data_IF_452043651784
#
_entry.id   IF_452043651784
#
_cell.length_a   1.000
_cell.length_b   1.000
_cell.length_c   1.000
_cell.angle_alpha   90.00
_cell.angle_beta   90.00
_cell.angle_gamma   90.00
#
_symmetry.space_group_name_H-M   'P 1'
#
loop_
_entity.id
_entity.type
_entity.pdbx_description
1 polymer ?
#
# COMPACT_ATOMS: atom_id res chain seq x y z
N UNK A 1 -21.22 15.34 32.83
CA UNK A 1 -21.06 16.26 31.01
C UNK A 1 -19.06 15.70 30.83
N UNK A 2 -18.53 15.72 31.96
CA UNK A 2 -16.82 15.24 31.41
C UNK A 2 -16.80 13.76 30.92
N UNK A 3 -18.23 12.65 31.42
CA UNK A 3 -17.96 11.44 31.07
C UNK A 3 -18.64 10.82 29.98
N UNK A 4 -19.22 11.53 29.06
CA UNK A 4 -19.95 11.57 27.75
C UNK A 4 -18.89 11.80 26.71
N UNK A 5 -17.85 12.71 26.79
CA UNK A 5 -16.88 12.94 26.00
C UNK A 5 -16.15 12.30 25.84
N UNK A 6 -15.20 11.42 26.92
CA UNK A 6 -14.40 10.41 27.00
C UNK A 6 -15.06 8.88 26.19
N UNK A 7 -16.39 8.99 26.08
CA UNK A 7 -16.86 7.59 25.16
C UNK A 7 -16.82 8.38 23.79
N UNK A 8 -17.29 9.33 23.51
CA UNK A 8 -17.31 9.39 21.89
C UNK A 8 -15.87 9.41 21.53
N UNK A 9 -15.20 9.64 22.05
CA UNK A 9 -13.52 9.85 21.29
C UNK A 9 -13.05 8.24 21.65
N UNK A 10 -13.37 7.50 22.43
CA UNK A 10 -12.90 6.25 22.05
C UNK A 10 -13.60 5.38 21.22
N UNK A 11 -14.85 5.85 20.40
CA UNK A 11 -14.96 5.05 19.35
C UNK A 11 -14.84 5.73 17.87
N UNK A 12 -14.16 7.04 17.90
CA UNK A 12 -13.23 8.03 17.19
C UNK A 12 -12.23 7.48 16.67
N UNK A 13 -12.13 7.15 17.85
CA UNK A 13 -10.21 6.20 17.97
C UNK A 13 -10.52 4.19 17.22
N UNK A 14 -11.73 4.24 17.02
CA UNK A 14 -11.76 3.14 16.02
C UNK A 14 -11.39 3.16 14.31
N UNK A 15 -10.57 4.06 14.21
CA UNK A 15 -10.37 4.19 12.64
C UNK A 15 -8.55 3.74 12.64
N UNK A 16 -8.27 2.69 13.90
CA UNK A 16 -6.91 2.84 13.83
C UNK A 16 -6.59 1.20 12.43
N UNK A 17 -5.84 2.50 12.08
CA UNK A 17 -4.37 1.34 11.39
C UNK A 17 -5.12 0.46 10.48
N UNK A 18 -6.15 0.59 9.30
CA UNK A 18 -5.79 -0.30 8.11
C UNK A 18 -5.10 0.38 7.23
N UNK A 19 -3.61 0.69 7.62
CA UNK A 19 -2.69 0.99 6.95
C UNK A 19 -2.88 -0.95 6.30
N UNK A 20 -3.56 -1.02 5.08
CA UNK A 20 -3.65 -1.98 4.46
C UNK A 20 -2.04 -2.26 3.87
N UNK A 21 -1.78 -2.81 4.62
CA UNK A 21 -0.95 -3.81 3.80
C UNK A 21 -1.28 -4.43 2.61
N UNK A 22 -0.66 -4.18 1.76
CA UNK A 22 -1.33 -4.68 0.34
C UNK A 22 -1.94 -6.50 0.24
N UNK A 23 -2.75 -6.87 0.17
CA UNK A 23 -3.22 -8.01 0.44
C UNK A 23 -2.34 -8.85 -0.37
N UNK A 24 -1.74 -10.29 0.11
CA UNK A 24 -0.95 -10.58 -0.83
C UNK A 24 -2.06 -10.92 -1.65
N UNK A 25 -1.09 -11.32 -3.37
CA UNK A 25 -1.95 -11.93 -4.23
C UNK A 25 -3.05 -10.70 -5.00
N UNK A 26 -2.74 -9.10 -4.45
CA UNK A 26 -3.77 -8.16 -4.81
C UNK A 26 -2.76 -7.30 -5.80
N UNK A 27 -3.50 -6.54 -6.59
CA UNK A 27 -3.02 -5.16 -6.98
C UNK A 27 -4.12 -4.01 -7.50
N UNK A 28 -3.85 -2.47 -6.77
CA UNK A 28 -4.00 -1.53 -7.56
C UNK A 28 -3.84 -1.03 -8.66
N UNK A 29 -4.55 -0.47 -9.64
CA UNK A 29 -3.89 -0.52 -10.98
C UNK A 29 -5.16 1.00 -11.91
N UNK A 30 -4.44 2.10 -11.77
CA UNK A 30 -5.47 3.16 -12.42
C UNK A 30 -6.77 3.06 -11.73
N UNK A 31 -6.70 3.13 -9.90
CA UNK A 31 -8.04 2.86 -9.90
C UNK A 31 -9.49 1.84 -9.53
N UNK A 32 -8.58 0.74 -10.16
CA UNK A 32 -9.11 -0.84 -10.08
C UNK A 32 -8.35 -1.74 -9.25
N UNK A 33 -9.17 -2.36 -8.61
CA UNK A 33 -8.75 -3.69 -7.84
C UNK A 33 -8.48 -4.87 -8.66
N UNK A 34 -7.53 -5.76 -8.54
CA UNK A 34 -7.40 -7.08 -8.99
C UNK A 34 -7.34 -7.97 -7.61
N UNK A 35 -7.87 -8.85 -7.41
CA UNK A 35 -7.49 -10.04 -6.17
C UNK A 35 -7.64 -10.98 -6.77
N UNK A 36 -6.28 -11.61 -7.02
CA UNK A 36 -6.55 -12.95 -7.77
C UNK A 36 -6.38 -14.38 -6.58
N UNK A 37 -6.76 -14.13 -5.21
CA UNK A 37 -6.76 -14.68 -3.81
C UNK A 37 -7.49 -16.00 -4.37
N UNK A 38 -9.14 -15.64 -5.39
CA UNK A 38 -10.11 -16.63 -5.24
C UNK A 38 -9.01 -17.89 -6.04
N UNK A 39 -8.02 -17.96 -6.89
CA UNK A 39 -7.28 -18.53 -7.92
C UNK A 39 -6.78 -19.81 -6.90
N UNK A 40 -6.27 -19.79 -5.67
CA UNK A 40 -5.63 -20.01 -4.48
C UNK A 40 -6.09 -21.42 -3.99
N UNK A 41 -6.34 -22.49 -5.05
CA UNK A 41 -7.12 -23.45 -5.32
C UNK A 41 -6.97 -24.87 -4.25
N UNK A 42 -7.46 -25.05 -3.42
CA UNK A 42 -7.47 -26.57 -2.84
C UNK A 42 -7.05 -27.58 -3.57
N UNK A 43 -7.42 -27.95 -4.70
CA UNK A 43 -6.12 -29.32 -5.43
C UNK A 43 -5.91 -28.13 -6.64
N UNK A 44 -4.41 -28.43 -6.60
CA UNK A 44 -3.74 -27.83 -7.92
C UNK A 44 -4.47 -27.90 -9.76
N UNK A 45 -4.49 -27.04 -10.28
CA UNK A 45 -4.73 -26.82 -11.97
C UNK A 45 -3.59 -27.53 -12.52
N UNK A 46 -4.30 -28.77 -12.68
CA UNK A 46 -3.89 -29.93 -13.96
C UNK A 46 -3.80 -29.62 -15.00
N UNK A 47 -3.05 -29.63 -16.18
CA UNK A 47 -3.55 -29.58 -17.41
C UNK A 47 -1.87 -30.37 -18.19
N UNK A 48 -2.33 -30.63 -19.18
CA UNK A 48 -1.45 -31.32 -20.21
C UNK A 48 -1.15 -30.42 -21.10
N UNK A 49 0.38 -30.21 -22.15
CA UNK A 49 0.38 -29.18 -23.16
C UNK A 49 0.21 -30.21 -24.33
N UNK A 50 0.53 -29.48 -25.42
CA UNK A 50 0.52 -29.87 -26.77
C UNK A 50 1.61 -30.76 -26.84
N UNK A 51 2.85 -31.21 -25.89
CA UNK A 51 3.72 -31.59 -25.51
C UNK A 51 3.87 -33.21 -25.45
N UNK A 52 2.78 -33.48 -24.55
CA UNK A 52 2.26 -34.36 -23.84
C UNK A 52 2.31 -34.14 -22.20
N UNK A 53 3.25 -33.05 -21.68
CA UNK A 53 3.48 -32.95 -20.43
C UNK A 53 2.25 -32.37 -19.66
N UNK A 54 2.17 -33.17 -18.16
CA UNK A 54 1.75 -32.95 -17.25
C UNK A 54 1.83 -31.89 -16.27
N UNK A 55 1.32 -30.73 -16.31
CA UNK A 55 1.46 -29.43 -15.62
C UNK A 55 0.81 -29.52 -14.36
N UNK A 56 1.17 -29.22 -13.12
CA UNK A 56 0.57 -29.16 -12.12
C UNK A 56 0.87 -27.37 -11.52
N UNK A 57 -0.12 -26.84 -10.88
CA UNK A 57 0.29 -25.56 -10.27
C UNK A 57 -0.47 -24.69 -9.60
N UNK A 58 -0.40 -24.18 -8.98
CA UNK A 58 -1.33 -23.26 -8.16
C UNK A 58 -1.01 -21.79 -8.37
N UNK A 59 -2.01 -20.88 -8.06
CA UNK A 59 -1.73 -19.37 -7.98
C UNK A 59 -1.59 -18.61 -6.75
N UNK A 60 -0.77 -18.08 -6.14
CA UNK A 60 -0.08 -17.21 -4.95
C UNK A 60 -0.33 -18.36 -3.69
N UNK A 61 0.26 -19.56 -4.21
CA UNK A 61 -0.13 -20.74 -2.86
C UNK A 61 0.79 -21.73 -3.52
N UNK A 62 1.65 -22.93 -3.08
CA UNK A 62 2.33 -23.89 -3.33
C UNK A 62 1.22 -24.84 -3.94
N UNK A 63 1.82 -25.75 -4.64
CA UNK A 63 1.15 -26.97 -4.56
C UNK A 63 0.81 -27.87 -4.03
N UNK A 64 -0.15 -28.60 -3.73
CA UNK A 64 -0.52 -29.85 -2.82
C UNK A 64 -0.32 -31.16 -3.24
N UNK A 65 -0.17 -31.12 -4.80
CA UNK A 65 0.61 -32.61 -5.14
C UNK A 65 1.86 -33.01 -4.84
N UNK A 66 2.15 -34.17 -4.68
CA UNK A 66 3.75 -34.62 -4.02
C UNK A 66 4.33 -34.49 -5.13
N UNK A 67 5.72 -34.16 -4.38
CA UNK A 67 6.84 -33.80 -5.80
C UNK A 67 7.27 -35.01 -5.63
N UNK A 68 8.02 -35.23 -6.74
CA UNK A 68 8.78 -36.54 -6.67
C UNK A 68 10.68 -36.00 -7.17
N UNK A 69 11.58 -36.38 -7.14
CA UNK A 69 13.15 -36.05 -7.28
C UNK A 69 13.31 -34.65 -7.73
N UNK A 70 12.54 -33.65 -7.32
CA UNK A 70 12.56 -32.01 -7.26
C UNK A 70 13.99 -31.23 -7.31
N UNK A 71 14.69 -30.83 -7.77
CA UNK A 71 15.88 -30.03 -7.37
C UNK A 71 15.71 -28.99 -7.25
N UNK A 72 15.03 -28.69 -5.86
CA UNK A 72 14.88 -27.24 -5.18
C UNK A 72 15.40 -26.75 -3.89
N UNK A 73 15.78 -26.07 -3.19
CA UNK A 73 16.22 -26.00 -1.68
C UNK A 73 14.90 -26.53 -1.10
N UNK A 74 14.02 -25.85 -1.36
CA UNK A 74 12.36 -25.70 -0.21
C UNK A 74 11.29 -26.54 -1.26
N UNK A 75 11.45 -27.92 -1.28
CA UNK A 75 9.87 -28.06 -2.20
C UNK A 75 8.76 -27.95 -1.82
N UNK A 76 8.60 -27.53 -0.14
CA UNK A 76 7.25 -27.16 0.12
C UNK A 76 6.70 -25.43 -0.61
N UNK A 77 7.68 -24.82 -1.49
CA UNK A 77 7.24 -23.72 -1.82
C UNK A 77 7.24 -23.67 -3.07
N UNK A 78 7.02 -24.75 -3.90
CA UNK A 78 7.00 -24.93 -5.32
C UNK A 78 5.60 -24.47 -5.91
N UNK A 79 5.27 -23.56 -6.60
CA UNK A 79 3.92 -23.08 -7.06
C UNK A 79 3.72 -24.10 -8.51
N UNK A 80 4.77 -24.45 -8.81
CA UNK A 80 3.99 -25.63 -10.14
C UNK A 80 4.94 -25.91 -10.36
N UNK A 81 4.53 -27.66 -11.06
CA UNK A 81 5.71 -28.52 -11.52
C UNK A 81 5.19 -29.12 -12.60
N UNK A 82 6.64 -29.86 -13.90
CA UNK A 82 6.31 -30.64 -14.91
C UNK A 82 6.76 -32.13 -14.41
N UNK A 83 5.96 -32.64 -14.13
CA UNK A 83 6.03 -34.36 -14.32
C UNK A 83 6.51 -35.05 -15.35
N UNK A 84 8.28 -35.58 -15.14
CA UNK A 84 9.06 -36.14 -16.40
C UNK A 84 9.37 -37.18 -15.97
N UNK A 85 9.98 -38.12 -16.73
CA UNK A 85 10.33 -39.51 -16.35
C UNK A 85 11.42 -39.92 -15.14
N UNK A 86 12.38 -38.79 -15.26
CA UNK A 86 13.55 -38.82 -14.57
C UNK A 86 13.59 -37.72 -12.75
N UNK A 87 12.04 -37.17 -13.03
CA UNK A 87 12.00 -36.40 -11.80
C UNK A 87 11.21 -35.14 -12.22
N UNK A 88 10.31 -34.29 -11.24
CA UNK A 88 9.43 -33.19 -11.35
C UNK A 88 10.54 -32.26 -11.47
N UNK A 89 9.90 -31.25 -12.55
CA UNK A 89 10.83 -30.07 -12.81
C UNK A 89 10.14 -29.01 -12.03
N UNK A 90 10.56 -28.02 -10.61
CA UNK A 90 9.98 -26.97 -10.50
C UNK A 90 10.06 -25.97 -11.74
N UNK A 91 9.22 -25.13 -12.04
CA UNK A 91 8.81 -23.97 -12.86
C UNK A 91 9.00 -22.74 -11.89
N UNK A 92 8.82 -22.56 -11.05
CA UNK A 92 8.86 -21.70 -9.87
C UNK A 92 8.35 -21.96 -8.39
N UNK A 93 8.84 -21.30 -7.38
CA UNK A 93 8.30 -21.16 -6.74
C UNK A 93 7.28 -19.64 -6.19
N UNK A 94 6.53 -20.20 -4.97
CA UNK A 94 5.24 -19.41 -4.79
C UNK A 94 5.49 -18.00 -5.01
N UNK A 95 4.68 -17.06 -5.48
CA UNK A 95 5.19 -15.33 -5.74
C UNK A 95 3.52 -14.99 -5.91
N UNK A 96 3.54 -14.00 -4.64
CA UNK A 96 2.20 -13.75 -4.44
C UNK A 96 2.36 -12.08 -5.40
N UNK A 97 3.19 -11.72 -5.84
CA UNK A 97 3.35 -10.07 -6.25
C UNK A 97 2.51 -9.89 -7.92
N UNK A 98 1.83 -9.23 -8.36
CA UNK A 98 1.03 -9.32 -9.40
C UNK A 98 1.55 -7.82 -9.91
N UNK A 99 1.88 -7.91 -11.30
CA UNK A 99 2.16 -6.39 -12.04
C UNK A 99 1.20 -6.70 -12.81
N UNK A 100 0.81 -4.93 -13.32
CA UNK A 100 -0.14 -4.59 -14.54
C UNK A 100 1.53 -4.15 -16.01
N UNK A 101 1.27 -4.92 -16.82
CA UNK A 101 1.61 -4.97 -17.82
C UNK A 101 1.02 -4.67 -19.28
N UNK A 102 1.31 -3.70 -19.86
CA UNK A 102 0.60 -3.63 -21.23
C UNK A 102 -0.99 -3.87 -21.07
N UNK A 103 -1.45 -3.78 -19.80
CA UNK A 103 -3.43 -4.03 -19.99
C UNK A 103 -3.37 -5.33 -19.70
N UNK A 104 -2.62 -6.08 -19.27
CA UNK A 104 -2.51 -6.69 -18.41
C UNK A 104 -2.34 -7.55 -17.32
N UNK A 105 -2.63 -8.44 -16.28
CA UNK A 105 -2.41 -8.92 -15.40
C UNK A 105 -1.28 -9.62 -15.20
N UNK A 106 -0.06 -9.55 -14.42
CA UNK A 106 0.98 -10.52 -14.59
C UNK A 106 1.26 -11.40 -13.54
N UNK A 107 2.11 -12.30 -13.41
CA UNK A 107 2.92 -12.88 -12.49
C UNK A 107 4.12 -13.32 -12.79
N UNK A 108 5.09 -13.26 -12.08
CA UNK A 108 6.46 -14.31 -12.40
C UNK A 108 6.79 -15.11 -11.26
N UNK A 109 7.05 -16.83 -11.28
CA UNK A 109 7.43 -17.70 -10.77
C UNK A 109 8.56 -17.63 -11.53
N UNK A 110 9.52 -17.48 -10.41
CA UNK A 110 10.81 -17.88 -10.50
C UNK A 110 11.75 -18.66 -9.54
N UNK A 111 12.99 -18.88 -9.51
CA UNK A 111 13.97 -19.92 -9.18
C UNK A 111 13.08 -21.59 -8.54
N UNK A 112 12.94 -21.39 -9.80
CA UNK A 112 12.64 -23.31 -10.18
C UNK A 112 13.49 -24.08 -9.74
N UNK A 113 13.56 -25.19 -10.46
CA UNK A 113 14.99 -26.19 -11.24
C UNK A 113 15.70 -25.55 -11.53
N UNK A 114 16.89 -26.15 -11.62
CA UNK A 114 17.96 -26.16 -12.81
C UNK A 114 17.76 -26.50 -13.46
N UNK A 115 17.90 -25.51 -14.97
CA UNK A 115 17.57 -26.18 -16.76
C UNK A 115 18.85 -27.07 -16.82
N UNK A 116 18.21 -28.25 -17.75
CA UNK A 116 19.26 -29.29 -18.14
C UNK A 116 20.41 -28.78 -18.74
N UNK A 117 20.67 -27.97 -19.65
CA UNK A 117 21.53 -27.33 -20.41
C UNK A 117 22.06 -26.08 -19.85
N UNK A 118 21.83 -25.61 -18.77
CA UNK A 118 22.49 -24.21 -17.81
C UNK A 118 22.27 -23.76 -16.93
N UNK A 119 22.64 -23.09 -16.21
CA UNK A 119 23.09 -23.00 -14.50
C UNK A 119 22.37 -21.97 -14.46
N UNK A 120 21.04 -21.45 -15.54
CA UNK A 120 19.60 -20.53 -14.60
C UNK A 120 18.93 -21.86 -14.34
N UNK A 121 17.80 -21.01 -13.34
CA UNK A 121 16.70 -21.62 -13.00
C UNK A 121 15.59 -21.69 -13.54
N UNK A 122 15.01 -22.22 -13.49
CA UNK A 122 13.04 -22.50 -14.22
C UNK A 122 12.49 -21.53 -14.01
N UNK A 123 11.97 -21.01 -14.77
CA UNK A 123 10.97 -19.60 -14.35
C UNK A 123 9.40 -19.98 -15.20
N UNK A 124 8.65 -19.39 -14.96
CA UNK A 124 7.21 -18.98 -15.30
C UNK A 124 6.76 -17.35 -15.48
N UNK A 125 6.35 -17.35 -16.49
CA UNK A 125 5.29 -16.09 -16.70
C UNK A 125 3.72 -16.54 -17.11
N UNK A 126 3.03 -15.62 -16.19
CA UNK A 126 1.67 -16.14 -15.79
C UNK A 126 0.91 -14.60 -16.72
N UNK A 127 0.16 -14.57 -18.05
CA UNK A 127 -0.24 -13.68 -18.29
C UNK A 127 -2.01 -13.56 -17.94
N UNK A 128 -2.59 -13.36 -17.26
CA UNK A 128 -3.79 -13.52 -16.86
C UNK A 128 -5.17 -12.11 -17.34
N UNK A 129 -5.47 -12.75 -18.32
CA UNK A 129 -6.75 -11.90 -19.06
C UNK A 129 -7.95 -12.32 -18.94
N UNK A 130 -8.77 -11.04 -18.10
CA UNK A 130 -10.25 -10.74 -18.04
C UNK A 130 -11.00 -11.72 -19.28
N UNK A 131 -11.88 -12.30 -18.37
CA UNK A 131 -12.75 -13.50 -19.89
C UNK A 131 -14.31 -13.73 -18.84
N UNK A 132 -15.24 -12.84 -18.87
CA UNK A 132 -16.42 -13.15 -18.18
C UNK A 132 -17.44 -13.85 -18.50
N UNK A 133 -16.67 -14.79 -19.40
CA UNK A 133 -18.08 -16.55 -19.89
C UNK A 133 -17.20 -17.43 -19.44
N UNK A 134 -15.67 -17.22 -19.14
CA UNK A 134 -15.45 -18.12 -18.55
C UNK A 134 -15.73 -18.65 -16.98
N UNK A 135 -16.14 -19.44 -16.72
CA UNK A 135 -16.89 -19.95 -15.24
C UNK A 135 -15.75 -20.59 -14.57
N UNK A 136 -16.27 -20.52 -12.97
CA UNK A 136 -14.82 -21.13 -12.46
C UNK A 136 -13.78 -20.38 -12.54
N UNK A 137 -12.40 -20.95 -12.27
CA UNK A 137 -11.48 -20.26 -12.55
C UNK A 137 -10.34 -20.31 -13.60
N UNK A 138 -10.81 -20.50 -14.54
CA UNK A 138 -10.44 -21.03 -15.85
C UNK A 138 -9.33 -22.09 -15.83
N UNK A 139 -8.54 -21.83 -17.03
CA UNK A 139 -7.28 -22.91 -17.26
C UNK A 139 -6.01 -22.18 -17.55
N UNK A 140 -4.63 -22.23 -17.37
CA UNK A 140 -3.99 -22.03 -18.11
C UNK A 140 -3.95 -22.74 -19.48
N UNK A 141 -2.94 -21.88 -20.37
CA UNK A 141 -2.95 -22.30 -21.56
C UNK A 141 -0.88 -22.03 -21.55
N UNK A 142 -0.65 -23.21 -22.48
CA UNK A 142 1.10 -22.46 -22.89
C UNK A 142 0.81 -21.90 -23.90
N UNK A 143 1.28 -20.92 -23.95
CA UNK A 143 1.93 -19.78 -25.17
C UNK A 143 2.82 -20.21 -25.59
N UNK A 144 4.23 -19.73 -24.90
CA UNK A 144 5.58 -20.39 -25.56
C UNK A 144 5.92 -21.09 -24.66
N UNK A 145 7.58 -21.62 -24.79
CA UNK A 145 8.55 -21.77 -23.82
C UNK A 145 9.79 -22.17 -24.99
N UNK A 146 10.88 -21.81 -23.60
CA UNK A 146 12.35 -21.88 -24.29
C UNK A 146 12.75 -22.56 -23.35
N UNK A 147 14.34 -22.99 -24.10
CA UNK A 147 13.90 -23.82 -25.34
C UNK A 147 12.84 -24.01 -26.01
N UNK A 148 12.63 -24.05 -27.22
CA UNK A 148 11.18 -24.82 -27.90
C UNK A 148 11.01 -26.38 -27.42
N UNK A 149 12.49 -27.00 -27.18
CA UNK A 149 12.31 -28.36 -27.45
C UNK A 149 11.84 -28.68 -25.57
N UNK A 150 10.62 -29.85 -25.96
CA UNK A 150 9.72 -29.81 -24.90
C UNK A 150 10.70 -30.35 -23.57
N UNK A 151 11.90 -31.89 -23.71
CA UNK A 151 12.63 -32.42 -22.91
C UNK A 151 13.77 -31.00 -21.64
N UNK A 152 13.68 -29.51 -22.85
CA UNK A 152 15.01 -28.81 -22.55
C UNK A 152 14.20 -27.31 -22.37
N UNK A 153 12.84 -27.21 -22.10
CA UNK A 153 12.17 -26.46 -21.94
C UNK A 153 12.32 -25.50 -20.56
N UNK A 154 12.44 -24.82 -20.19
CA UNK A 154 13.05 -24.34 -18.97
C UNK A 154 12.36 -22.96 -18.22
N UNK A 155 11.67 -22.08 -19.63
CA UNK A 155 10.95 -20.89 -19.56
C UNK A 155 9.97 -20.91 -20.01
N UNK A 156 8.41 -20.90 -18.80
CA UNK A 156 7.48 -21.27 -19.46
C UNK A 156 6.40 -19.99 -19.41
N UNK A 157 5.78 -19.42 -20.63
CA UNK A 157 4.81 -18.76 -20.74
C UNK A 157 3.28 -18.96 -20.96
N UNK A 158 2.35 -18.49 -20.05
CA UNK A 158 1.13 -19.21 -19.98
C UNK A 158 0.07 -17.95 -19.95
N UNK A 159 -0.90 -18.28 -20.91
CA UNK A 159 -2.07 -17.46 -20.95
C UNK A 159 -3.34 -17.78 -19.93
N UNK A 160 -3.76 -17.31 -19.44
CA UNK A 160 -5.04 -17.42 -18.10
C UNK A 160 -6.30 -17.15 -18.23
N UNK A 161 -7.02 -17.06 -18.79
CA UNK A 161 -8.72 -16.57 -18.98
C UNK A 161 -8.92 -16.58 -17.81
N UNK A 162 -9.80 -15.45 -17.11
CA UNK A 162 -10.57 -15.93 -15.62
C UNK A 162 -11.25 -15.13 -15.39
N UNK A 163 -12.34 -14.84 -14.54
CA UNK A 163 -13.12 -13.61 -14.71
C UNK A 163 -12.44 -13.17 -13.12
N UNK A 164 -11.49 -13.25 -12.80
CA UNK A 164 -10.53 -12.95 -11.24
C UNK A 164 -10.02 -11.60 -11.68
N UNK A 165 -9.38 -11.56 -12.76
CA UNK A 165 -8.89 -10.91 -13.39
C UNK A 165 -9.34 -10.01 -14.27
N UNK A 166 -10.85 -9.41 -13.62
CA UNK A 166 -11.24 -8.70 -14.52
C UNK A 166 -11.41 -7.64 -13.03
N UNK A 167 -11.34 -6.27 -13.58
CA UNK A 167 -11.41 -5.07 -12.58
C UNK A 167 -12.59 -4.77 -11.67
N UNK A 168 -12.28 -5.31 -10.65
CA UNK A 168 -13.20 -4.86 -9.37
C UNK A 168 -13.43 -3.37 -9.73
N UNK A 169 -14.20 -2.33 -9.55
CA UNK A 169 -14.07 -0.85 -9.26
C UNK A 169 -14.05 -1.13 -8.02
N UNK A 170 -13.12 0.03 -7.55
CA UNK A 170 -12.76 -0.02 -5.66
C UNK A 170 -14.55 0.43 -5.21
N UNK A 171 -14.76 -0.53 -4.14
CA UNK A 171 -16.38 -0.09 -3.69
C UNK A 171 -15.24 0.41 -2.18
N UNK A 172 -14.95 2.40 -2.41
CA UNK A 172 -14.26 2.36 -1.55
C UNK A 172 -14.93 2.52 -0.24
N UNK A 173 -13.61 2.57 0.55
CA UNK A 173 -13.90 2.23 2.36
C UNK A 173 -14.82 3.28 2.88
N UNK A 174 -14.69 4.68 1.92
CA UNK A 174 -16.23 5.64 2.16
C UNK A 174 -17.66 4.70 2.20
N UNK A 175 -17.73 4.66 1.72
CA UNK A 175 -18.93 3.46 1.93
C UNK A 175 -19.16 3.02 3.31
N UNK A 176 -18.35 2.31 3.57
CA UNK A 176 -18.29 1.30 5.39
C UNK A 176 -18.28 2.63 6.29
N UNK A 177 -17.23 3.63 5.93
CA UNK A 177 -17.07 4.73 6.84
C UNK A 177 -18.64 5.58 6.93
N UNK A 178 -18.69 5.64 6.00
CA UNK A 178 -20.50 6.18 5.97
C UNK A 178 -21.93 5.41 6.90
N UNK A 179 -21.16 3.99 6.90
CA UNK A 179 -22.52 3.43 7.21
C UNK A 179 -22.14 2.95 8.95
N UNK A 180 -21.10 3.32 8.79
CA UNK A 180 -20.24 2.77 10.48
C UNK A 180 -21.36 4.35 11.31
N UNK A 181 -20.48 5.42 10.51
CA UNK A 181 -20.73 6.84 10.73
C UNK A 181 -22.63 7.07 11.26
N UNK A 182 -23.17 6.41 10.38
CA UNK A 182 -24.52 6.06 10.83
C UNK A 182 -25.04 5.33 11.48
N UNK A 183 -24.36 4.14 11.71
CA UNK A 183 -24.90 3.08 12.79
C UNK A 183 -24.99 3.98 14.10
N UNK A 184 -23.32 4.46 14.32
CA UNK A 184 -22.79 5.04 15.36
C UNK A 184 -23.62 6.19 16.08
N UNK A 185 -23.96 6.81 14.83
CA UNK A 185 -24.82 8.04 15.15
C UNK A 185 -26.54 7.64 15.91
N UNK A 186 -27.22 6.17 14.95
CA UNK A 186 -28.05 6.41 15.85
C UNK A 186 -28.64 5.71 17.12
N UNK A 187 -27.17 4.75 17.46
CA UNK A 187 -27.06 4.31 18.27
C UNK A 187 -27.01 5.35 19.92
N UNK A 188 -26.08 6.63 19.44
CA UNK A 188 -25.94 7.31 20.11
C UNK A 188 -27.26 8.18 20.52
N UNK A 189 -28.06 8.81 19.43
CA UNK A 189 -29.03 9.12 19.52
C UNK A 189 -30.38 8.47 20.19
N UNK A 190 -30.29 7.14 20.10
CA UNK A 190 -31.42 6.26 21.07
C UNK A 190 -31.32 6.27 22.57
N UNK A 191 -29.81 6.26 23.19
CA UNK A 191 -28.95 6.60 24.06
C UNK A 191 -29.59 7.95 24.76
N UNK A 192 -29.41 8.53 24.09
CA UNK A 192 -29.49 9.89 24.35
C UNK A 192 -30.96 10.55 24.43
N UNK A 193 -31.94 9.93 23.88
CA UNK A 193 -33.32 10.05 23.78
C UNK A 193 -33.89 9.29 25.09
N UNK A 194 -33.46 7.82 25.30
CA UNK A 194 -33.07 7.23 26.69
C UNK A 194 -32.98 7.70 28.27
N UNK A 195 -31.64 8.32 28.39
CA UNK A 195 -31.32 9.40 29.00
C UNK A 195 -31.96 10.15 29.57
N UNK A 196 -32.30 10.84 28.52
CA UNK A 196 -33.12 12.22 28.98
C UNK A 196 -34.34 12.18 29.24
N UNK A 197 -35.05 10.90 28.64
CA UNK A 197 -36.50 10.93 29.23
C UNK A 197 -36.04 9.85 30.46
N UNK A 198 -35.23 9.55 30.83
CA UNK A 198 -34.69 8.95 32.15
C UNK A 198 -34.92 9.50 33.50
N UNK A 199 -33.76 10.81 32.96
CA UNK A 199 -33.37 12.00 33.66
C UNK A 199 -34.57 12.63 33.66
N UNK A 200 -35.62 13.44 33.25
CA UNK A 200 -36.64 14.46 33.44
C UNK A 200 -37.96 12.87 33.99
N UNK A 201 -38.20 11.73 34.14
CA UNK A 201 -38.76 11.37 34.34
C UNK A 201 -38.40 11.02 36.45
N UNK A 202 -37.18 10.72 37.04
CA UNK A 202 -36.46 10.15 37.93
C UNK A 202 -35.85 11.60 38.36
N UNK A 203 -35.42 12.41 37.94
CA UNK A 203 -34.48 13.87 38.51
C UNK A 203 -35.42 14.98 38.73
N UNK A 204 -36.43 15.38 37.42
CA UNK A 204 -37.21 15.92 37.64
C UNK A 204 -38.55 16.18 37.97
N UNK A 205 -38.72 14.93 38.33
CA UNK A 205 -40.08 14.28 38.47
C UNK A 205 -41.50 14.81 37.19
N UNK A 206 -41.19 15.45 36.44
CA UNK A 206 -42.36 15.53 34.81
C UNK A 206 -42.93 14.55 34.82
N UNK A 207 -44.15 14.96 34.81
CA UNK A 207 -45.06 13.90 34.22
C UNK A 207 -45.83 14.07 32.61
N UNK A 208 -46.40 13.50 32.00
CA UNK A 208 -47.06 13.80 30.87
C UNK A 208 -45.54 13.93 29.59
N UNK A 209 -46.50 14.82 28.44
CA UNK A 209 -45.19 14.80 27.49
C UNK A 209 -44.01 15.86 27.79
N UNK A 210 -44.27 16.19 28.74
CA UNK A 210 -43.14 17.21 29.34
C UNK A 210 -41.75 16.10 29.65
N UNK A 211 -41.80 14.95 29.50
CA UNK A 211 -40.87 14.10 29.26
C UNK A 211 -39.66 13.26 28.25
N UNK A 212 -40.30 14.45 27.09
CA UNK A 212 -39.68 14.22 25.62
C UNK A 212 -39.07 14.99 25.41
N UNK A 213 -37.38 14.81 25.53
CA UNK A 213 -36.51 16.10 25.14
C UNK A 213 -36.82 16.71 24.09
N UNK A 214 -36.69 18.21 24.11
CA UNK A 214 -36.78 18.99 23.05
C UNK A 214 -35.51 19.29 22.17
N UNK A 215 -35.77 18.70 21.16
CA UNK A 215 -35.09 18.54 19.80
C UNK A 215 -34.91 20.57 19.45
N UNK A 216 -34.26 20.95 19.95
CA UNK A 216 -33.99 22.44 19.12
C UNK A 216 -33.23 22.17 17.79
N UNK A 217 -34.03 22.63 16.91
CA UNK A 217 -33.33 22.48 15.64
C UNK A 217 -32.05 22.85 14.97
N UNK A 218 -31.57 24.26 15.91
CA UNK A 218 -30.45 25.02 16.45
C UNK A 218 -29.06 23.82 16.93
N UNK A 219 -29.26 22.79 17.53
CA UNK A 219 -28.35 21.80 17.98
C UNK A 219 -27.72 21.20 16.95
N UNK A 220 -29.13 20.60 16.43
CA UNK A 220 -29.20 20.06 15.07
C UNK A 220 -27.88 20.34 13.99
N UNK A 221 -28.36 21.50 13.96
CA UNK A 221 -27.66 22.57 12.93
C UNK A 221 -25.74 22.25 13.73
N UNK A 222 -25.65 22.26 14.58
CA UNK A 222 -24.30 22.46 15.17
C UNK A 222 -23.31 21.32 14.95
N UNK A 223 -24.22 19.93 15.52
CA UNK A 223 -23.72 18.73 15.47
C UNK A 223 -23.31 18.28 13.86
N UNK A 224 -24.33 18.92 12.82
CA UNK A 224 -24.31 18.88 11.51
C UNK A 224 -22.69 19.27 10.85
N UNK A 225 -22.67 20.74 11.47
CA UNK A 225 -21.38 21.13 11.06
C UNK A 225 -20.33 20.33 11.34
N UNK A 226 -19.84 20.02 12.91
CA UNK A 226 -18.86 19.30 13.21
C UNK A 226 -18.91 18.30 12.68
N UNK A 227 -19.82 17.77 12.08
CA UNK A 227 -19.56 16.04 11.18
C UNK A 227 -19.24 16.83 10.07
N UNK A 228 -19.23 17.50 9.13
CA UNK A 228 -19.43 18.04 8.22
C UNK A 228 -17.41 18.38 7.77
N UNK A 229 -17.43 19.12 9.34
CA UNK A 229 -15.43 19.60 9.18
C UNK A 229 -14.66 18.17 9.68
N UNK A 230 -15.21 17.49 10.23
CA UNK A 230 -14.70 15.91 10.74
C UNK A 230 -14.60 15.20 9.53
N UNK A 231 -15.73 15.68 8.69
CA UNK A 231 -15.63 14.51 7.28
C UNK A 231 -14.68 15.00 6.67
N UNK A 232 -14.46 16.59 6.24
CA UNK A 232 -13.28 17.71 5.59
C UNK A 232 -12.22 17.04 5.72
N UNK A 233 -11.74 16.88 6.88
CA UNK A 233 -10.55 16.54 7.40
C UNK A 233 -10.25 15.05 7.06
N UNK A 234 -10.78 14.14 7.24
CA UNK A 234 -10.38 12.91 7.19
C UNK A 234 -10.42 12.52 5.66
N UNK A 235 -11.56 13.16 4.85
CA UNK A 235 -11.20 13.25 3.22
C UNK A 235 -9.63 13.96 2.84
N UNK A 236 -8.89 14.65 3.64
CA UNK A 236 -7.91 16.11 3.33
C UNK A 236 -7.02 14.90 4.06
N UNK A 237 -7.03 14.04 4.77
CA UNK A 237 -5.90 12.97 5.28
C UNK A 237 -5.91 11.99 4.69
N UNK A 238 -6.97 11.25 4.06
CA UNK A 238 -7.49 10.51 3.17
C UNK A 238 -6.55 10.64 1.40
N UNK A 239 -6.81 12.21 1.28
CA UNK A 239 -6.14 12.50 0.02
C UNK A 239 -4.73 12.68 0.55
N UNK A 240 -3.98 13.03 1.52
CA UNK A 240 -2.60 13.46 1.59
C UNK A 240 -1.91 11.45 1.98
N UNK A 241 -2.54 10.87 2.55
CA UNK A 241 -2.68 9.19 2.52
C UNK A 241 -2.13 8.43 1.35
N UNK A 242 -3.08 9.21 0.27
CA UNK A 242 -2.68 8.42 -1.08
C UNK A 242 -0.64 8.62 -1.26
N UNK A 243 -0.35 7.52 -1.30
CA UNK A 243 1.10 7.47 -2.18
C UNK A 243 1.47 8.23 -3.22
N UNK A 244 2.00 9.44 -3.43
CA UNK A 244 2.15 9.16 -4.68
C UNK A 244 3.04 8.43 -5.10
N UNK A 245 2.95 7.43 -5.48
CA UNK A 245 3.96 5.89 -6.02
C UNK A 245 5.08 6.94 -6.57
N UNK A 246 6.31 5.99 -6.26
CA UNK A 246 7.43 6.07 -6.63
C UNK A 246 7.46 6.50 -7.96
N UNK A 247 7.86 7.69 -8.28
CA UNK A 247 8.20 8.13 -9.64
C UNK A 247 8.82 7.13 -10.49
N UNK A 248 8.48 7.05 -11.75
CA UNK A 248 8.71 5.73 -12.60
C UNK A 248 10.13 6.30 -12.93
N UNK A 249 11.32 5.28 -12.20
CA UNK A 249 12.63 5.34 -12.57
C UNK A 249 13.01 5.18 -14.17
N UNK A 250 12.68 6.17 -14.98
CA UNK A 250 13.03 6.07 -16.55
C UNK A 250 14.68 5.72 -16.27
N UNK A 251 15.45 4.98 -16.46
CA UNK A 251 16.57 4.69 -17.12
C UNK A 251 16.92 5.28 -18.72
N UNK A 252 16.69 6.47 -18.85
CA UNK A 252 17.25 6.92 -20.24
C UNK A 252 19.16 6.83 -20.19
N UNK A 253 19.75 5.90 -21.06
CA UNK A 253 21.16 6.50 -21.04
C UNK A 253 21.54 7.00 -22.41
N UNK A 254 22.10 8.41 -22.39
CA UNK A 254 23.21 9.25 -23.28
C UNK A 254 22.55 9.92 -24.42
N UNK A 255 23.26 11.12 -24.28
CA UNK A 255 23.24 12.11 -25.38
C UNK A 255 23.45 13.23 -24.52
N UNK A 256 24.60 14.12 -24.30
CA UNK A 256 24.79 15.03 -23.89
C UNK A 256 24.36 16.53 -25.14
N UNK A 257 23.68 17.50 -24.67
CA UNK A 257 24.23 18.53 -25.18
C UNK A 257 23.93 19.99 -24.30
N UNK A 258 24.06 20.86 -24.08
CA UNK A 258 23.99 22.29 -23.06
C UNK A 258 22.74 22.76 -23.65
N UNK A 259 22.12 23.43 -22.58
CA UNK A 259 21.83 24.91 -22.43
C UNK A 259 21.16 25.57 -21.39
N UNK A 260 21.66 26.78 -21.20
CA UNK A 260 21.04 27.99 -20.14
C UNK A 260 19.73 28.46 -19.87
N UNK A 261 19.48 28.62 -18.36
CA UNK A 261 18.80 29.35 -17.98
C UNK A 261 17.31 29.68 -17.73
N UNK A 262 17.03 29.38 -16.97
CA UNK A 262 15.65 29.84 -15.88
C UNK A 262 15.28 30.23 -14.38
N UNK A 263 15.16 31.12 -13.78
CA UNK A 263 15.11 31.22 -12.27
C UNK A 263 13.55 30.55 -12.37
N UNK A 264 13.02 30.55 -10.74
CA UNK A 264 11.92 29.77 -10.35
C UNK A 264 11.95 30.40 -9.19
N UNK A 265 11.14 31.89 -8.88
CA UNK A 265 10.30 32.30 -7.58
C UNK A 265 9.80 31.76 -6.57
N UNK A 266 9.68 31.77 -5.12
CA UNK A 266 9.28 31.30 -4.34
C UNK A 266 8.03 32.24 -4.38
N UNK A 267 6.25 31.99 -4.86
CA UNK A 267 5.65 32.69 -4.76
C UNK A 267 5.12 32.33 -3.25
N UNK A 268 5.42 33.54 -2.41
CA UNK A 268 4.56 33.59 -1.22
C UNK A 268 3.43 33.66 -0.83
N UNK A 269 2.81 32.74 -0.07
CA UNK A 269 0.81 32.79 0.03
C UNK A 269 0.72 34.20 0.81
N UNK A 270 -0.16 34.70 0.42
CA UNK A 270 -0.93 35.94 1.20
C UNK A 270 -1.66 35.44 2.65
N UNK A 271 -0.57 35.96 3.27
CA UNK A 271 -1.78 36.21 5.15
C UNK A 271 -2.35 37.32 4.67
N UNK A 272 -3.45 37.57 5.74
CA UNK A 272 -4.35 38.48 5.81
C UNK A 272 -4.25 39.27 6.31
N UNK A 273 -4.19 40.85 6.37
CA UNK A 273 -3.84 41.97 7.16
C UNK A 273 -4.64 42.19 8.00
N UNK A 274 -4.79 41.14 9.04
CA UNK A 274 -5.58 40.86 10.95
C UNK A 274 -4.62 40.21 11.87
N UNK A 275 -3.74 39.64 11.29
CA UNK A 275 -2.61 38.70 12.52
C UNK A 275 -1.67 39.47 12.89
N UNK A 276 -0.96 40.80 12.62
CA UNK A 276 0.37 41.64 12.70
C UNK A 276 0.47 42.43 13.46
N UNK A 277 -1.20 42.75 14.40
CA UNK A 277 -0.94 44.01 15.41
C UNK A 277 -1.01 43.59 16.69
N UNK A 278 -1.15 42.33 16.95
CA UNK A 278 -1.06 41.30 19.01
C UNK A 278 0.06 41.49 18.84
N UNK A 279 0.84 41.05 18.42
CA UNK A 279 2.71 40.66 19.35
C UNK A 279 3.33 42.32 19.32
N UNK A 280 3.04 42.75 20.04
CA UNK A 280 3.76 44.21 20.29
C UNK A 280 3.04 44.86 21.62
N UNK A 281 3.45 44.58 23.05
CA UNK A 281 3.11 45.62 23.79
C UNK A 281 2.93 44.63 25.19
N UNK A 282 3.70 44.58 26.17
CA UNK A 282 4.03 45.07 27.46
C UNK A 282 5.33 44.97 28.19
N UNK A 283 6.31 45.78 28.85
CA UNK A 283 7.44 45.06 29.54
C UNK A 283 7.03 45.93 30.58
N UNK A 284 7.89 45.15 32.25
CA UNK A 284 7.93 46.04 33.71
C UNK A 284 7.55 45.49 34.66
N UNK A 285 7.41 45.28 35.63
CA UNK A 285 9.04 45.21 36.31
C UNK A 285 8.94 44.44 37.52
N UNK A 286 9.62 43.56 37.93
CA UNK A 286 10.36 43.84 39.30
C UNK A 286 12.15 42.83 39.66
N UNK A 287 12.41 43.59 40.53
CA UNK A 287 13.95 42.97 40.81
C UNK A 287 14.03 42.78 42.11
N UNK A 288 15.02 41.59 42.23
CA UNK A 288 15.96 41.80 43.87
C UNK A 288 16.29 39.96 43.86
N UNK A 289 17.67 40.01 43.86
CA UNK A 289 18.65 39.43 44.74
C UNK A 289 19.06 38.42 45.38
N UNK A 290 20.45 38.64 44.87
CA UNK A 290 21.66 37.45 45.50
C UNK A 290 21.61 35.71 45.49
N UNK A 291 22.46 35.24 45.26
CA UNK A 291 24.51 35.35 45.20
C UNK A 291 25.23 34.25 44.52
N UNK A 292 25.94 34.51 44.01
CA UNK A 292 27.07 33.79 44.30
C UNK A 292 27.74 32.16 43.39
N UNK A 293 27.73 31.60 42.61
CA UNK A 293 29.08 30.80 42.33
C UNK A 293 29.57 30.73 41.06
N UNK A 294 30.92 31.07 41.01
CA UNK A 294 31.72 30.69 39.70
C UNK A 294 32.38 29.73 39.59
N UNK A 295 32.64 28.85 38.65
CA UNK A 295 33.86 27.95 38.34
C UNK A 295 34.01 27.70 36.50
N UNK A 296 35.25 28.49 36.13
CA UNK A 296 35.95 27.77 35.49
C UNK A 296 36.02 27.44 34.00
N UNK A 297 36.83 28.34 33.09
CA UNK A 297 36.90 27.84 31.99
C UNK A 297 37.21 27.41 30.72
N UNK A 298 38.15 27.97 29.90
CA UNK A 298 37.73 28.10 28.33
C UNK A 298 39.12 27.26 27.62
N UNK A 299 38.74 26.48 26.53
CA UNK A 299 39.91 25.98 25.28
C UNK A 299 39.48 26.48 24.44
N UNK A 300 40.24 27.12 23.81
CA UNK A 300 39.69 27.59 22.07
C UNK A 300 41.71 27.17 21.38
N UNK A 301 41.58 25.88 20.35
CA UNK A 301 42.56 25.64 19.60
C UNK A 301 41.83 25.27 18.18
N UNK A 302 42.59 26.20 17.24
CA UNK A 302 42.71 25.39 15.92
C UNK A 302 44.15 25.58 15.50
N UNK A 303 43.48 24.35 14.64
CA UNK A 303 44.68 23.95 13.23
C UNK A 303 44.16 23.87 12.37
N UNK A 304 45.59 23.96 11.35
CA UNK A 304 45.17 23.62 10.01
C UNK A 304 44.69 22.28 9.40
N UNK A 305 44.48 22.48 7.68
CA UNK A 305 44.09 21.08 7.23
C UNK A 305 45.38 20.64 6.50
N UNK A 306 44.89 18.95 6.83
CA UNK A 306 45.56 18.10 5.64
C UNK A 306 45.75 17.61 4.82
N UNK A 307 46.26 17.59 3.73
CA UNK A 307 46.60 17.25 2.46
C UNK A 307 47.20 16.01 1.94
N UNK A 308 46.92 15.30 0.99
CA UNK A 308 47.70 13.87 0.50
C UNK A 308 46.72 13.17 -0.04
N UNK A 309 47.25 12.25 -1.07
CA UNK A 309 47.40 12.99 -2.21
C UNK A 309 46.74 12.79 -3.99
N UNK A 310 47.29 12.87 -4.89
CA UNK A 310 46.56 12.62 -6.08
C UNK A 310 47.22 11.52 -6.38
N UNK A 311 46.91 10.81 -7.66
CA UNK A 311 47.77 9.90 -8.86
C UNK A 311 47.55 10.47 -10.04
N UNK A 312 48.91 10.64 -10.48
CA UNK A 312 48.97 11.26 -11.48
C UNK A 312 48.91 10.74 -13.17
N UNK A 313 47.81 11.15 -14.17
CA UNK A 313 47.69 10.51 -15.47
C UNK A 313 46.62 11.00 -16.33
N UNK A 314 46.00 12.60 -15.92
CA UNK A 314 45.02 13.02 -16.37
C UNK A 314 45.24 14.64 -17.15
N UNK A 315 45.00 14.61 -19.11
CA UNK A 315 45.30 16.21 -19.21
C UNK A 315 43.72 16.52 -19.12
N UNK A 316 44.00 17.89 -19.01
CA UNK A 316 42.77 18.55 -19.05
C UNK A 316 41.77 18.68 -19.92
N UNK A 317 41.94 17.51 -20.97
CA UNK A 317 40.80 17.15 -21.51
C UNK A 317 40.11 16.12 -21.55
N UNK A 318 40.17 15.62 -20.23
CA UNK A 318 39.76 14.13 -19.74
C UNK A 318 39.95 13.20 -20.72
N UNK A 319 40.73 12.45 -21.84
CA UNK A 319 40.97 11.18 -22.53
C UNK A 319 42.04 10.73 -22.03
N UNK A 320 41.73 8.64 -21.65
CA UNK A 320 42.39 7.80 -21.56
C UNK A 320 42.48 7.52 -22.58
N UNK A 321 44.49 7.57 -23.51
CA UNK A 321 44.76 6.45 -23.96
C UNK A 321 45.12 5.05 -23.71
N UNK A 322 44.36 3.77 -24.01
CA UNK A 322 45.21 2.54 -24.82
C UNK A 322 45.56 2.29 -25.59
#
# INVERSE_FOLDING_TARGET
MLFATAAVCVFLAFPWLSLADEAPCTVHDGGNYYDLNPLKASKDYEFTTEGGHQFYMNVCKSVTTDTWNIDVPNPGDVAGFIRRDHGDLSVGVVNTTLEMKEGGLMMRLSEGSRCPNSDMLASTFIRFICDNSVYAAGKPALLDQFPSDDENACHFEFEWKTHYACPVGERGIISGILIFVIITSLIALMIFIVGSTLYNRFVLRRRGFEQVPKFSFSQFSELLSICGDFIQESIDRLRSSRPSGPNSFSHHWNGGDDVSGAGRGFTRATGTREEEEVMIGSQEDEDEGRELHNVHDAHVWGTHPEQSPQPEGMDSQGVIRL
#
